data_IF_786494964179
#
_entry.id   IF_786494964179
#
_cell.length_a   1.000
_cell.length_b   1.000
_cell.length_c   1.000
_cell.angle_alpha   90.00
_cell.angle_beta   90.00
_cell.angle_gamma   90.00
#
_symmetry.space_group_name_H-M   'P 1'
#
loop_
_entity.id
_entity.type
_entity.pdbx_description
1 polymer ?
#
# COMPACT_ATOMS: atom_id res chain seq x y z
N UNK A 1 1.60 -6.04 -16.54
CA UNK A 1 2.70 -6.41 -14.61
C UNK A 1 4.53 -6.02 -15.29
N UNK A 2 4.41 -6.20 -16.24
CA UNK A 2 5.86 -5.97 -16.80
C UNK A 2 6.35 -4.76 -16.48
N UNK A 3 5.77 -3.27 -17.10
CA UNK A 3 6.39 -2.04 -17.16
C UNK A 3 6.36 -1.77 -15.63
N UNK A 4 5.01 -2.21 -14.41
CA UNK A 4 5.61 -1.95 -13.21
C UNK A 4 7.17 -2.26 -12.69
N UNK A 5 7.15 -3.54 -13.09
CA UNK A 5 8.72 -4.51 -12.56
C UNK A 5 9.48 -3.97 -12.93
N UNK A 6 9.53 -3.10 -14.28
CA UNK A 6 10.90 -2.39 -15.22
C UNK A 6 10.89 -1.27 -14.18
N UNK A 7 9.83 -0.46 -13.91
CA UNK A 7 10.06 0.83 -13.92
C UNK A 7 9.96 0.77 -12.32
N UNK A 8 9.78 -0.01 -11.61
CA UNK A 8 9.43 -0.03 -9.92
C UNK A 8 10.10 -0.84 -8.87
N UNK A 9 11.37 -2.27 -9.98
CA UNK A 9 11.80 -2.60 -9.07
C UNK A 9 13.56 -2.89 -9.89
N UNK A 10 13.61 -2.07 -10.78
CA UNK A 10 15.19 -1.86 -11.07
C UNK A 10 15.78 -0.59 -10.91
N UNK A 11 17.28 -0.07 -10.93
CA UNK A 11 17.42 1.05 -10.74
C UNK A 11 17.49 1.34 -12.30
N UNK A 12 17.24 2.79 -12.59
CA UNK A 12 17.67 3.70 -13.83
C UNK A 12 18.99 4.05 -14.14
N UNK A 13 19.99 3.71 -13.22
CA UNK A 13 21.50 3.99 -13.41
C UNK A 13 22.27 2.94 -13.86
N UNK A 14 21.58 1.41 -13.72
CA UNK A 14 21.89 0.20 -14.34
C UNK A 14 21.44 -0.46 -14.94
N UNK A 15 19.93 0.20 -15.45
CA UNK A 15 18.91 -0.62 -16.79
C UNK A 15 18.73 0.68 -17.39
N UNK A 16 18.66 0.63 -18.82
CA UNK A 16 17.66 1.55 -19.75
C UNK A 16 16.23 0.94 -19.54
N UNK A 17 15.49 1.79 -19.01
CA UNK A 17 13.82 1.14 -18.71
C UNK A 17 13.27 1.44 -19.99
N UNK A 18 13.54 2.45 -20.48
CA UNK A 18 13.25 2.90 -21.45
C UNK A 18 13.46 2.32 -23.21
N UNK A 19 14.30 1.05 -22.95
CA UNK A 19 14.62 0.64 -24.14
C UNK A 19 13.78 -0.54 -24.22
N UNK A 20 12.73 -0.73 -25.83
CA UNK A 20 11.82 -1.24 -26.15
C UNK A 20 10.35 -0.81 -25.63
N UNK A 21 10.61 0.15 -24.94
CA UNK A 21 9.28 0.79 -24.23
C UNK A 21 8.23 2.16 -25.15
N UNK A 22 7.58 2.38 -25.83
CA UNK A 22 6.92 3.54 -26.31
C UNK A 22 6.93 4.79 -25.92
N UNK A 23 7.36 5.52 -26.35
CA UNK A 23 7.48 7.32 -25.35
C UNK A 23 6.79 8.30 -26.58
N UNK A 24 6.64 9.41 -26.05
CA UNK A 24 6.70 9.97 -26.57
C UNK A 24 7.17 11.94 -25.69
N UNK A 25 8.04 12.54 -26.42
CA UNK A 25 8.84 13.71 -25.76
C UNK A 25 7.33 14.54 -25.19
N UNK A 26 7.81 15.37 -23.91
CA UNK A 26 6.73 16.14 -23.62
C UNK A 26 6.80 17.93 -24.32
N UNK A 27 6.23 18.93 -23.94
CA UNK A 27 6.84 20.21 -24.38
C UNK A 27 8.28 20.42 -23.95
N UNK A 28 8.26 20.03 -22.66
CA UNK A 28 9.64 20.71 -22.13
C UNK A 28 10.57 19.37 -22.28
N UNK A 29 10.62 18.39 -22.85
CA UNK A 29 11.40 17.31 -23.05
C UNK A 29 11.41 15.96 -22.28
N UNK A 30 10.55 16.26 -21.51
CA UNK A 30 10.41 15.16 -20.32
C UNK A 30 10.03 13.76 -21.78
N UNK A 31 10.39 12.21 -21.41
CA UNK A 31 9.80 11.02 -22.15
C UNK A 31 9.28 11.01 -21.26
N UNK A 32 8.08 10.74 -22.03
CA UNK A 32 6.56 10.02 -21.44
C UNK A 32 5.98 8.83 -22.09
N UNK A 33 6.05 7.67 -21.15
CA UNK A 33 5.30 6.27 -21.91
C UNK A 33 3.68 6.75 -22.07
N UNK A 34 3.61 6.04 -23.41
CA UNK A 34 2.18 6.07 -23.97
C UNK A 34 1.40 5.01 -23.54
N UNK A 35 2.39 3.57 -23.31
CA UNK A 35 1.65 2.25 -22.94
C UNK A 35 1.37 2.41 -21.77
N UNK A 36 0.12 1.39 -21.68
CA UNK A 36 -0.90 1.51 -19.75
C UNK A 36 -0.86 2.80 -19.08
N UNK A 37 -0.65 4.19 -19.82
CA UNK A 37 -0.76 5.11 -19.29
C UNK A 37 -1.92 6.24 -19.66
N UNK A 38 -3.00 5.98 -18.79
CA UNK A 38 -4.33 7.00 -19.13
C UNK A 38 -3.77 9.04 -19.20
N UNK A 39 -2.59 9.10 -18.92
CA UNK A 39 -2.05 10.66 -18.87
C UNK A 39 -1.24 10.80 -18.47
N UNK A 40 -0.41 12.37 -18.20
CA UNK A 40 1.00 12.75 -17.71
C UNK A 40 0.63 14.26 -17.36
N UNK A 41 1.51 14.52 -16.73
CA UNK A 41 1.66 16.00 -16.52
C UNK A 41 3.32 16.03 -15.98
N UNK A 42 3.98 17.04 -16.62
CA UNK A 42 5.04 17.74 -16.99
C UNK A 42 5.33 18.75 -16.08
N UNK A 43 6.33 18.81 -15.05
CA UNK A 43 6.70 20.03 -14.35
C UNK A 43 7.92 20.47 -14.17
N UNK A 44 8.32 21.93 -14.54
CA UNK A 44 9.51 22.48 -14.13
C UNK A 44 9.93 22.34 -12.46
N UNK A 45 10.53 21.90 -11.99
CA UNK A 45 11.11 22.25 -10.40
C UNK A 45 11.11 23.09 -9.85
N UNK A 46 10.37 24.33 -9.39
CA UNK A 46 10.69 25.40 -8.55
C UNK A 46 10.87 25.18 -7.01
N UNK A 47 10.84 24.26 -6.79
CA UNK A 47 11.51 24.13 -5.02
C UNK A 47 11.82 22.79 -4.85
N UNK A 48 12.93 22.03 -4.26
CA UNK A 48 13.22 21.65 -3.67
C UNK A 48 13.12 21.41 -2.02
N UNK A 49 12.21 20.05 -1.36
CA UNK A 49 12.51 20.23 -0.15
C UNK A 49 12.50 18.67 0.61
N UNK A 50 14.09 18.70 1.51
CA UNK A 50 14.94 17.81 2.03
C UNK A 50 13.89 17.02 3.21
N UNK A 51 13.30 15.53 3.22
CA UNK A 51 12.79 14.95 4.11
C UNK A 51 13.70 13.70 4.57
N UNK A 52 15.04 13.82 4.33
CA UNK A 52 15.85 13.22 5.20
C UNK A 52 15.81 11.34 3.85
N UNK A 53 15.13 10.36 4.10
CA UNK A 53 15.08 9.64 3.20
C UNK A 53 14.58 9.95 1.58
N UNK A 54 13.75 11.53 1.38
CA UNK A 54 12.92 11.58 -0.02
C UNK A 54 13.31 12.73 0.09
N UNK A 55 13.70 13.12 -1.63
CA UNK A 55 13.29 14.54 -1.69
C UNK A 55 12.03 15.04 -1.99
N UNK A 56 11.09 15.99 -1.65
CA UNK A 56 9.75 16.74 -2.32
C UNK A 56 10.25 17.66 -3.10
N UNK A 57 9.91 16.78 -4.43
CA UNK A 57 9.55 18.53 -5.38
C UNK A 57 8.55 18.90 -6.12
N UNK A 58 8.56 20.23 -5.73
CA UNK A 58 7.42 21.37 -5.78
C UNK A 58 7.59 21.86 -7.22
N UNK A 59 6.91 21.52 -8.35
CA UNK A 59 6.82 22.17 -9.41
C UNK A 59 5.53 22.48 -10.07
N UNK A 60 5.86 23.34 -11.22
CA UNK A 60 5.14 24.21 -11.72
C UNK A 60 4.90 23.92 -13.41
N UNK A 61 3.18 22.91 -13.40
CA UNK A 61 3.07 22.28 -14.45
C UNK A 61 3.19 23.16 -15.74
N UNK A 62 3.86 22.58 -16.86
CA UNK A 62 4.42 23.12 -17.54
C UNK A 62 3.30 22.52 -19.03
N UNK A 63 3.11 21.39 -19.11
CA UNK A 63 1.94 20.53 -19.87
C UNK A 63 1.72 19.56 -19.51
N UNK A 64 0.43 18.75 -19.82
CA UNK A 64 -0.82 18.42 -19.25
C UNK A 64 -1.30 17.56 -20.55
N UNK A 65 -1.83 16.27 -20.46
CA UNK A 65 -2.44 15.73 -21.45
C UNK A 65 -2.81 14.38 -21.24
N UNK A 66 -4.04 14.11 -21.51
CA UNK A 66 -5.23 12.90 -21.31
C UNK A 66 -4.87 12.08 -22.63
N UNK A 67 -4.08 11.05 -22.66
CA UNK A 67 -3.46 9.90 -23.68
C UNK A 67 -4.90 9.38 -23.43
N UNK A 68 -5.32 8.14 -23.29
CA UNK A 68 -6.39 7.23 -23.18
C UNK A 68 -7.37 7.39 -21.86
N UNK A 69 -8.19 6.82 -22.37
CA UNK A 69 -9.98 6.51 -21.82
C UNK A 69 -9.64 5.65 -20.75
N UNK A 70 -9.96 5.66 -19.21
CA UNK A 70 -9.81 4.51 -18.76
C UNK A 70 -9.32 4.52 -17.44
N UNK A 71 -10.35 3.81 -16.46
CA UNK A 71 -9.82 3.66 -15.22
C UNK A 71 -8.48 3.69 -14.46
N UNK A 72 -8.00 5.27 -13.77
CA UNK A 72 -6.76 5.00 -13.28
C UNK A 72 -6.64 3.74 -12.11
N UNK A 73 -5.46 3.50 -12.58
CA UNK A 73 -4.98 2.15 -11.17
C UNK A 73 -4.67 2.51 -9.75
N UNK A 74 -5.36 2.78 -8.91
CA UNK A 74 -5.19 3.27 -7.63
C UNK A 74 -3.96 2.13 -6.69
N UNK A 75 -3.35 2.76 -5.82
CA UNK A 75 -2.45 1.91 -4.88
C UNK A 75 -3.33 0.98 -4.57
N UNK A 76 -4.33 1.09 -4.03
CA UNK A 76 -5.00 -0.31 -2.86
C UNK A 76 -5.29 -1.12 -4.23
N UNK A 77 -6.18 -0.77 -5.38
CA UNK A 77 -5.91 -1.96 -6.69
C UNK A 77 -4.68 -2.57 -6.40
N UNK A 78 -3.88 -1.99 -6.59
CA UNK A 78 -2.00 -2.84 -7.22
C UNK A 78 -2.29 -3.80 -6.03
N UNK A 79 -1.95 -3.50 -5.16
CA UNK A 79 -2.00 -4.55 -3.45
C UNK A 79 -2.97 -5.69 -3.50
N UNK A 80 -4.40 -4.93 -3.34
CA UNK A 80 -5.67 -5.75 -2.67
C UNK A 80 -5.74 -6.52 -4.20
N UNK A 81 -5.74 -6.55 -5.03
CA UNK A 81 -5.98 -7.28 -6.88
C UNK A 81 -5.10 -7.64 -7.19
N UNK A 82 -4.29 -6.74 -7.73
CA UNK A 82 -2.64 -7.19 -8.10
C UNK A 82 -1.78 -8.07 -7.35
N UNK A 83 -1.86 -8.49 -6.32
CA UNK A 83 -1.03 -8.97 -5.40
C UNK A 83 0.54 -8.47 -5.33
N UNK A 84 0.54 -6.89 -6.04
CA UNK A 84 1.73 -6.39 -6.43
C UNK A 84 2.43 -6.56 -5.21
N UNK A 85 3.91 -6.35 -5.27
CA UNK A 85 4.89 -6.38 -3.95
C UNK A 85 4.92 -4.47 -3.94
N UNK A 86 5.80 -4.31 -2.91
CA UNK A 86 6.84 -2.76 -3.33
C UNK A 86 8.25 -3.11 -3.05
N UNK A 87 9.13 -2.18 -3.98
CA UNK A 87 10.59 -2.26 -2.93
C UNK A 87 10.53 -1.80 -1.80
N UNK A 88 11.55 -2.34 -1.28
CA UNK A 88 12.11 -2.05 0.11
C UNK A 88 12.03 -0.30 0.89
N UNK A 89 12.70 0.40 -0.67
CA UNK A 89 12.88 1.68 -0.48
C UNK A 89 11.82 2.83 -0.82
N UNK A 90 10.84 2.11 -0.87
CA UNK A 90 9.87 2.79 -1.39
C UNK A 90 8.67 3.50 -0.31
N UNK A 91 8.11 4.58 0.10
CA UNK A 91 7.73 4.85 1.14
C UNK A 91 6.56 4.16 1.60
N UNK A 92 5.94 3.41 0.70
CA UNK A 92 4.58 2.51 1.01
C UNK A 92 5.33 1.20 0.72
N UNK A 93 6.20 0.89 1.30
CA UNK A 93 6.72 -0.67 1.86
C UNK A 93 6.11 -1.39 2.96
N UNK A 94 5.21 -2.05 2.97
CA UNK A 94 5.10 -2.93 3.95
C UNK A 94 5.91 -4.29 4.10
N UNK A 95 6.76 -4.22 5.13
CA UNK A 95 7.69 -5.24 5.15
C UNK A 95 6.96 -6.95 5.15
N UNK A 96 7.31 -7.78 4.29
CA UNK A 96 6.61 -9.34 4.29
C UNK A 96 7.78 -9.32 5.69
N UNK A 97 7.01 -9.91 6.57
CA UNK A 97 7.55 -10.62 7.99
C UNK A 97 7.96 -11.93 7.26
N UNK A 98 8.62 -12.79 6.88
CA UNK A 98 9.08 -14.05 7.04
C UNK A 98 7.78 -15.44 7.47
N UNK A 99 7.11 -15.75 6.94
CA UNK A 99 6.79 -17.18 7.06
C UNK A 99 7.04 -18.10 6.45
N UNK A 100 7.62 -18.67 6.75
CA UNK A 100 8.34 -20.24 6.47
C UNK A 100 7.13 -21.01 6.36
N UNK A 101 6.23 -22.00 5.90
CA UNK A 101 5.68 -23.14 5.74
C UNK A 101 5.35 -23.86 7.21
N UNK A 102 4.34 -23.77 7.36
CA UNK A 102 3.61 -25.22 7.41
C UNK A 102 2.50 -25.47 8.63
N UNK A 103 1.34 -25.99 7.74
CA UNK A 103 -0.19 -26.02 8.17
C UNK A 103 -0.32 -26.46 9.28
N UNK A 104 -1.54 -26.05 9.83
CA UNK A 104 -2.42 -27.06 10.85
C UNK A 104 -3.73 -26.27 11.17
N UNK A 105 -4.82 -26.75 10.78
CA UNK A 105 -6.30 -26.89 10.01
C UNK A 105 -6.77 -26.16 11.82
N UNK A 106 -7.74 -25.55 11.48
CA UNK A 106 -8.93 -24.74 12.11
C UNK A 106 -8.99 -23.63 13.21
N UNK A 107 -9.43 -22.52 12.89
CA UNK A 107 -10.30 -21.24 13.40
C UNK A 107 -10.04 -20.20 13.06
N UNK A 108 -10.95 -19.53 12.82
CA UNK A 108 -11.12 -18.51 11.76
C UNK A 108 -10.78 -16.67 12.43
N UNK A 109 -9.28 -16.44 11.66
CA UNK A 109 -8.41 -15.88 11.86
C UNK A 109 -8.90 -14.80 11.20
N UNK A 110 -10.55 -13.93 11.52
CA UNK A 110 -10.88 -12.80 10.97
C UNK A 110 -10.39 -11.54 12.35
N UNK A 111 -10.20 -10.64 11.57
CA UNK A 111 -9.49 -9.14 12.29
C UNK A 111 -11.10 -8.21 13.04
N UNK A 112 -11.41 -8.30 13.56
CA UNK A 112 -12.43 -7.74 14.12
C UNK A 112 -12.12 -6.17 14.95
N UNK A 113 -13.14 -4.94 14.11
CA UNK A 113 -13.50 -3.76 14.00
C UNK A 113 -14.06 -3.13 14.72
N UNK A 114 -13.56 -2.62 16.10
CA UNK A 114 -14.60 -1.35 16.81
C UNK A 114 -15.29 -0.36 15.98
N UNK A 115 -16.42 -0.35 15.89
CA UNK A 115 -16.72 0.81 14.60
C UNK A 115 -17.77 2.12 15.28
N UNK A 116 -16.70 2.09 16.53
CA UNK A 116 -16.50 3.62 17.47
C UNK A 116 -15.46 4.11 17.53
N UNK A 117 -14.33 3.36 17.98
CA UNK A 117 -13.28 4.23 17.44
C UNK A 117 -12.24 3.81 16.45
N UNK A 118 -12.72 2.96 15.91
CA UNK A 118 -11.71 2.18 14.61
C UNK A 118 -10.43 1.24 14.95
N UNK A 119 -10.83 0.53 16.47
CA UNK A 119 -9.63 -0.30 16.61
C UNK A 119 -9.82 -1.50 16.44
N UNK A 120 -8.73 -2.24 16.05
CA UNK A 120 -8.61 -3.31 15.64
C UNK A 120 -7.93 -4.36 16.27
N UNK A 121 -8.95 -5.55 16.59
CA UNK A 121 -8.29 -6.40 17.34
C UNK A 121 -8.26 -7.58 16.22
N UNK A 122 -6.81 -7.97 16.33
CA UNK A 122 -6.30 -8.92 15.40
C UNK A 122 -5.68 -10.33 16.21
N UNK A 123 -6.31 -11.26 16.54
CA UNK A 123 -6.35 -13.10 16.63
C UNK A 123 -4.65 -12.94 16.78
N UNK A 124 -3.75 -12.58 15.68
CA UNK A 124 -2.23 -12.67 15.85
C UNK A 124 -1.61 -12.04 16.35
N UNK A 125 -2.28 -11.03 17.05
CA UNK A 125 -1.23 -10.05 17.88
C UNK A 125 -2.21 -10.33 19.76
N UNK A 126 -3.46 -10.29 19.51
CA UNK A 126 -3.84 -10.37 21.17
C UNK A 126 -4.68 -8.82 21.34
N UNK A 127 -4.36 -9.19 22.62
CA UNK A 127 -3.95 -7.93 23.63
C UNK A 127 -3.57 -8.10 24.87
N UNK A 128 -2.07 -7.64 24.59
CA UNK A 128 -1.24 -8.20 25.54
C UNK A 128 -1.27 -7.12 27.27
N UNK A 129 -2.04 -5.93 26.81
CA UNK A 129 -2.06 -5.16 28.44
C UNK A 129 -3.42 -5.56 28.78
N UNK A 130 -4.04 -5.94 28.35
CA UNK A 130 -5.48 -6.35 28.78
C UNK A 130 -5.21 -8.41 28.94
N UNK A 131 -4.39 -8.69 28.83
CA UNK A 131 -4.14 -10.07 29.48
C UNK A 131 -4.29 -10.99 28.77
N UNK A 132 -4.63 -10.40 27.24
CA UNK A 132 -4.87 -11.66 26.20
C UNK A 132 -3.71 -11.78 25.07
N UNK A 133 -3.66 -13.11 25.07
CA UNK A 133 -2.24 -13.68 24.13
C UNK A 133 -2.71 -13.89 22.84
N UNK A 134 -1.61 -13.69 21.90
CA UNK A 134 -1.23 -13.83 20.52
C UNK A 134 -1.90 -15.29 20.45
N UNK A 135 -2.54 -15.18 19.40
CA UNK A 135 -3.18 -16.37 19.41
C UNK A 135 -4.53 -16.59 19.46
N UNK A 136 -5.27 -15.47 20.31
CA UNK A 136 -6.17 -16.03 21.06
C UNK A 136 -7.44 -15.64 19.80
N UNK A 137 -8.65 -16.13 19.84
CA UNK A 137 -9.71 -16.30 18.76
C UNK A 137 -10.48 -14.66 19.36
N UNK A 138 -11.11 -14.28 18.34
CA UNK A 138 -12.31 -13.42 19.09
C UNK A 138 -13.26 -13.39 19.64
N UNK A 139 -13.71 -14.80 19.10
CA UNK A 139 -14.80 -15.67 19.81
C UNK A 139 -14.35 -15.76 21.35
N UNK A 140 -13.59 -16.37 21.86
CA UNK A 140 -12.41 -17.00 23.17
C UNK A 140 -12.24 -15.98 23.99
N UNK A 141 -12.17 -14.33 23.27
CA UNK A 141 -12.20 -13.36 24.54
C UNK A 141 -13.47 -13.61 25.35
N UNK A 142 -12.73 -12.80 26.95
CA UNK A 142 -13.44 -12.96 27.91
C UNK A 142 -14.91 -12.06 27.20
N UNK A 143 -16.08 -12.63 28.16
CA UNK A 143 -17.89 -12.39 28.25
C UNK A 143 -17.32 -10.91 28.42
N UNK A 144 -15.98 -10.16 29.45
CA UNK A 144 -16.32 -8.99 30.15
C UNK A 144 -15.04 -7.90 29.47
N UNK A 145 -14.46 -8.60 28.21
CA UNK A 145 -13.65 -7.66 27.62
C UNK A 145 -14.25 -6.72 26.96
N UNK A 146 -13.19 -5.44 26.75
CA UNK A 146 -14.06 -4.12 26.19
C UNK A 146 -12.82 -3.65 25.08
N UNK A 147 -13.36 -3.21 24.44
CA UNK A 147 -12.41 -2.16 23.40
C UNK A 147 -11.04 -1.14 24.68
N UNK A 148 -9.79 -1.38 24.37
CA UNK A 148 -8.98 -1.03 25.15
C UNK A 148 -8.81 0.56 24.81
N UNK A 149 -9.27 0.96 23.63
CA UNK A 149 -9.58 2.63 23.44
C UNK A 149 -10.64 3.22 23.78
N UNK A 150 -11.80 2.67 23.89
CA UNK A 150 -13.44 3.35 24.44
C UNK A 150 -14.20 2.64 24.99
N UNK A 151 -13.54 1.67 25.49
CA UNK A 151 -14.38 0.50 26.54
C UNK A 151 -15.48 0.15 25.89
N UNK A 152 -16.26 -0.30 24.48
CA UNK A 152 -16.86 -0.69 23.69
C UNK A 152 -17.15 -2.11 24.07
N UNK A 153 -18.16 -2.54 24.79
CA UNK A 153 -18.34 -4.30 24.79
C UNK A 153 -18.04 -5.16 23.57
N UNK A 154 -17.38 -5.88 23.70
CA UNK A 154 -16.87 -7.17 22.67
C UNK A 154 -18.39 -7.26 21.47
N UNK A 155 -19.29 -7.71 21.78
CA UNK A 155 -20.49 -7.53 20.99
C UNK A 155 -20.59 -6.56 20.16
N UNK A 156 -20.27 -5.59 20.22
CA UNK A 156 -20.38 -4.18 19.18
C UNK A 156 -19.08 -4.51 18.15
N UNK A 157 -18.55 -5.11 18.07
CA UNK A 157 -17.54 -5.36 16.75
C UNK A 157 -17.73 -5.99 15.92
N UNK A 158 -16.90 -5.64 14.93
CA UNK A 158 -17.55 -5.90 13.37
C UNK A 158 -16.49 -6.74 12.77
N UNK A 159 -16.57 -8.45 11.78
CA UNK A 159 -15.71 -8.58 11.21
C UNK A 159 -15.29 -8.01 10.54
N UNK A 160 -13.69 -8.01 10.08
CA UNK A 160 -13.55 -7.27 8.89
C UNK A 160 -12.83 -8.37 7.51
N UNK A 161 -13.19 -9.22 7.07
CA UNK A 161 -12.93 -10.06 5.72
C UNK A 161 -11.48 -9.96 4.97
#
# INVERSE_FOLDING_TARGET
MELVGLFGFRSGKDTDKFEGVQTITAEGGSPVLTEHCIGYLECKVSREVDLGTHTMFIGELSDARVLHKGKPMTYAYYHEVKKGTTPKNAPTYRGTEENASQENQGQDARVYRCPICGYLYDPAEGDPEHHIKAGTAFEDLPSDWKCPICAAPKKSFLPQG
#
